data_IF_634245002875
#
_entry.id   IF_634245002875
#
_cell.length_a   1.000
_cell.length_b   1.000
_cell.length_c   1.000
_cell.angle_alpha   90.00
_cell.angle_beta   90.00
_cell.angle_gamma   90.00
#
_symmetry.space_group_name_H-M   'P 1'
#
loop_
_entity.id
_entity.type
_entity.pdbx_description
1 polymer ?
#
# COMPACT_ATOMS: atom_id res chain seq x y z
N UNK A 1 -19.62 3.66 -1.57
CA UNK A 1 -18.17 4.28 -1.94
C UNK A 1 -17.31 3.26 -1.40
N UNK A 2 -15.92 2.77 -1.91
CA UNK A 2 -14.81 1.58 -1.56
C UNK A 2 -15.13 2.51 -0.53
N UNK A 3 -14.93 0.86 0.67
CA UNK A 3 -14.06 1.49 1.93
C UNK A 3 -13.52 1.46 2.35
N UNK A 4 -12.28 1.39 1.65
CA UNK A 4 -10.70 2.29 1.23
C UNK A 4 -10.66 3.33 0.68
N UNK A 5 -10.00 4.30 1.60
CA UNK A 5 -9.56 5.26 0.81
C UNK A 5 -8.31 5.54 0.73
N UNK A 6 -8.42 6.18 -0.28
CA UNK A 6 -6.67 6.60 -1.11
C UNK A 6 -7.20 7.29 -2.49
N UNK A 7 -5.81 7.91 -3.13
CA UNK A 7 -5.40 8.42 -4.15
C UNK A 7 -4.71 7.64 -5.10
N UNK A 8 -5.89 7.10 -6.55
CA UNK A 8 -4.94 6.47 -7.43
C UNK A 8 -3.47 6.84 -8.13
N UNK A 9 -3.47 8.59 -8.50
CA UNK A 9 -2.67 9.14 -9.16
C UNK A 9 -1.50 9.45 -8.06
N UNK A 10 -1.59 9.28 -6.75
CA UNK A 10 -0.66 9.00 -5.53
C UNK A 10 0.54 8.25 -5.81
N UNK A 11 -0.78 6.56 -5.61
CA UNK A 11 -0.08 5.79 -6.10
C UNK A 11 1.05 5.12 -7.33
N UNK A 12 0.33 5.57 -8.24
CA UNK A 12 1.62 5.63 -9.69
C UNK A 12 2.53 6.29 -9.74
N UNK A 13 2.19 7.30 -8.69
CA UNK A 13 3.40 8.22 -8.63
C UNK A 13 5.05 7.74 -7.30
N UNK A 14 4.11 7.06 -6.12
CA UNK A 14 5.07 6.49 -5.75
C UNK A 14 5.59 5.25 -6.15
N UNK A 15 5.09 4.37 -6.61
CA UNK A 15 5.21 2.86 -7.20
C UNK A 15 5.77 2.90 -9.03
N UNK A 16 5.61 4.11 -9.38
CA UNK A 16 6.63 4.26 -10.74
C UNK A 16 5.86 3.08 -11.24
N UNK A 17 4.49 2.74 -11.32
CA UNK A 17 4.08 1.57 -12.23
C UNK A 17 2.45 2.14 -12.43
N UNK A 18 1.82 1.31 -13.95
CA UNK A 18 0.64 1.70 -13.62
C UNK A 18 0.05 0.17 -13.28
N UNK A 19 -1.49 0.25 -12.36
CA UNK A 19 -1.85 -1.02 -11.94
C UNK A 19 -2.56 -1.68 -12.67
N UNK A 20 -2.24 -3.28 -12.58
CA UNK A 20 -3.41 -3.68 -13.46
C UNK A 20 -5.00 -4.10 -12.51
N UNK A 21 -5.89 -3.65 -13.13
CA UNK A 21 -7.52 -3.29 -12.63
C UNK A 21 -7.87 -4.58 -12.65
N UNK A 22 -8.72 -4.84 -12.02
CA UNK A 22 -9.94 -5.89 -12.39
C UNK A 22 -11.05 -5.37 -12.84
N UNK A 23 -11.71 -6.55 -13.23
CA UNK A 23 -12.85 -6.27 -13.81
C UNK A 23 -13.77 -5.42 -13.14
N UNK A 24 -14.84 -3.96 -13.67
CA UNK A 24 -15.62 -3.42 -12.47
C UNK A 24 -14.55 -2.77 -11.40
N UNK A 25 -13.20 -2.72 -11.67
CA UNK A 25 -12.43 -2.46 -10.46
C UNK A 25 -12.60 -2.79 -9.09
N UNK A 26 -12.83 -4.23 -9.06
CA UNK A 26 -12.83 -5.08 -7.84
C UNK A 26 -11.43 -5.16 -7.23
N UNK A 27 -10.29 -5.19 -8.02
CA UNK A 27 -8.92 -5.09 -7.22
C UNK A 27 -7.97 -3.97 -8.00
N UNK A 28 -6.86 -3.20 -7.77
CA UNK A 28 -5.97 -2.96 -8.22
C UNK A 28 -4.62 -3.71 -8.10
N UNK A 29 -3.75 -3.83 -8.47
CA UNK A 29 -2.40 -5.05 -8.26
C UNK A 29 -1.10 -4.07 -9.25
N UNK A 30 -0.60 -3.40 -8.53
CA UNK A 30 1.04 -3.08 -9.05
C UNK A 30 2.04 -3.68 -8.67
N UNK A 31 2.59 -3.82 -9.91
CA UNK A 31 3.81 -5.25 -9.50
C UNK A 31 5.04 -4.38 -10.19
N UNK A 32 5.69 -4.33 -8.61
CA UNK A 32 6.99 -3.41 -8.90
C UNK A 32 8.20 -4.60 -8.97
N UNK A 33 9.14 -4.31 -9.99
CA UNK A 33 10.59 -5.55 -9.88
C UNK A 33 11.83 -4.25 -9.68
N UNK A 34 12.47 -4.93 -8.72
CA UNK A 34 13.88 -3.98 -8.95
C UNK A 34 14.60 -5.50 -8.34
N UNK A 35 15.38 -5.88 -9.59
CA UNK A 35 16.22 -7.33 -9.17
C UNK A 35 17.37 -7.31 -8.11
N UNK A 36 17.17 -8.79 -6.91
CA UNK A 36 16.20 -9.82 -7.65
C UNK A 36 14.98 -9.55 -7.36
N UNK A 37 14.19 -8.70 -6.44
CA UNK A 37 13.65 -8.56 -5.48
C UNK A 37 12.44 -7.70 -6.29
N UNK A 38 11.32 -8.59 -6.12
CA UNK A 38 9.58 -7.99 -6.67
C UNK A 38 8.85 -7.85 -5.60
N UNK A 39 7.81 -6.85 -5.53
CA UNK A 39 6.93 -6.61 -4.75
C UNK A 39 5.76 -6.62 -5.61
N UNK A 40 4.31 -7.66 -5.30
CA UNK A 40 2.90 -7.20 -5.51
C UNK A 40 2.34 -6.54 -4.77
N UNK A 41 1.77 -5.35 -4.62
CA UNK A 41 0.63 -4.48 -4.17
C UNK A 41 -0.57 -5.06 -4.32
N UNK A 42 -1.75 -5.65 -3.96
CA UNK A 42 -3.06 -5.67 -4.30
C UNK A 42 -3.95 -5.03 -3.21
N UNK A 43 -4.85 -4.22 -4.02
CA UNK A 43 -5.62 -3.77 -3.61
C UNK A 43 -7.39 -4.18 -3.62
N UNK A 44 -7.83 -4.49 -2.74
CA UNK A 44 -9.47 -4.93 -2.81
C UNK A 44 -10.68 -3.50 -2.49
N UNK A 45 -10.46 -2.70 -2.74
CA UNK A 45 -11.29 -1.28 -2.33
C UNK A 45 -12.62 -1.46 -1.36
N UNK A 46 -13.36 -2.13 -2.12
CA UNK A 46 -14.52 -2.53 -1.51
C UNK A 46 -14.29 -3.34 -0.29
N UNK A 47 -13.52 -4.58 -0.02
CA UNK A 47 -13.51 -5.05 0.84
C UNK A 47 -12.57 -4.66 2.14
N UNK A 48 -11.79 -3.77 1.86
CA UNK A 48 -10.51 -2.71 2.27
C UNK A 48 -9.68 -3.53 2.82
N UNK A 49 -9.28 -4.75 1.99
CA UNK A 49 -8.03 -5.45 2.46
C UNK A 49 -7.15 -4.96 1.01
N UNK A 50 -6.07 -5.30 1.89
CA UNK A 50 -4.17 -5.36 1.14
C UNK A 50 -3.46 -6.16 1.61
N UNK A 51 -3.34 -6.89 0.41
CA UNK A 51 -2.09 -7.74 0.21
C UNK A 51 -0.92 -7.11 -0.51
N UNK A 52 0.71 -7.47 0.34
CA UNK A 52 1.78 -7.26 -0.27
C UNK A 52 2.17 -8.27 -0.41
N UNK A 53 2.63 -9.21 -1.55
CA UNK A 53 3.87 -10.15 -1.55
C UNK A 53 5.27 -9.42 -2.28
N UNK A 54 6.18 -10.28 -1.66
CA UNK A 54 7.07 -10.11 -2.06
C UNK A 54 8.02 -11.56 -2.17
N UNK A 55 8.53 -11.75 -3.78
CA UNK A 55 9.25 -12.74 -4.68
C UNK A 55 10.47 -12.15 -4.77
N UNK A 56 11.46 -13.49 -4.87
CA UNK A 56 12.82 -13.44 -5.91
C UNK A 56 11.85 -13.26 -6.95
N UNK A 57 13.24 -13.28 -8.06
CA UNK A 57 12.83 -13.17 -9.23
C UNK A 57 13.18 -14.55 -9.90
N UNK A 58 12.36 -15.55 -10.30
CA UNK A 58 12.09 -16.88 -10.82
C UNK A 58 12.17 -17.55 -9.49
N UNK A 59 11.82 -17.67 -8.05
CA UNK A 59 10.92 -17.99 -7.30
C UNK A 59 9.57 -18.40 -8.08
N UNK A 60 9.01 -19.75 -7.97
CA UNK A 60 7.43 -20.10 -7.67
C UNK A 60 6.71 -19.49 -6.53
N UNK A 61 7.21 -19.40 -5.47
CA UNK A 61 6.37 -18.42 -4.32
C UNK A 61 6.77 -17.40 -3.55
N UNK A 62 6.15 -16.43 -3.23
CA UNK A 62 6.85 -15.49 -2.29
C UNK A 62 6.98 -15.60 -1.23
N UNK A 63 8.52 -15.29 -0.41
CA UNK A 63 8.63 -15.40 0.49
C UNK A 63 8.25 -14.58 1.71
N UNK A 64 7.50 -13.57 1.44
CA UNK A 64 6.66 -12.75 3.00
C UNK A 64 5.39 -12.91 1.77
N UNK A 65 4.33 -12.84 2.26
CA UNK A 65 3.12 -12.61 2.53
C UNK A 65 2.44 -11.78 3.20
N UNK A 66 1.60 -10.49 3.33
CA UNK A 66 1.20 -10.03 4.46
C UNK A 66 0.11 -9.77 3.51
N UNK A 67 -1.34 -9.78 4.99
CA UNK A 67 -2.27 -9.43 4.18
C UNK A 67 -3.08 -8.32 5.59
N UNK A 68 -3.93 -7.05 5.62
CA UNK A 68 -4.01 -5.72 6.31
C UNK A 68 -5.55 -5.75 5.44
N UNK A 69 -6.44 -6.47 6.97
CA UNK A 69 -7.89 -6.92 6.43
C UNK A 69 -8.94 -5.21 7.61
N UNK A 70 -9.44 -5.17 6.61
CA UNK A 70 -10.15 -4.00 6.85
C UNK A 70 -9.18 -2.42 7.30
N UNK A 71 -8.54 -1.91 6.31
CA UNK A 71 -7.59 -1.00 6.15
C UNK A 71 -8.28 -0.28 5.40
N UNK A 72 -8.74 0.87 6.83
CA UNK A 72 -9.39 2.01 6.38
C UNK A 72 -9.27 2.79 5.22
N UNK A 73 -7.60 2.53 4.57
CA UNK A 73 -6.83 4.03 3.37
C UNK A 73 -5.82 3.80 3.68
N UNK A 74 -5.33 4.59 3.15
CA UNK A 74 -3.49 4.61 2.74
C UNK A 74 -3.61 6.24 1.36
N UNK A 75 -2.27 6.80 2.44
CA UNK A 75 -1.95 7.85 1.82
C UNK A 75 -0.45 8.05 1.55
N UNK A 76 0.11 8.51 0.58
CA UNK A 76 1.43 8.98 0.19
C UNK A 76 1.80 9.83 0.52
N UNK A 77 3.11 9.60 1.41
CA UNK A 77 3.60 10.44 1.86
C UNK A 77 5.16 11.37 0.99
N UNK A 78 5.17 12.62 1.09
CA UNK A 78 6.42 13.23 0.44
C UNK A 78 7.28 14.00 1.00
N UNK A 79 8.48 13.80 1.30
CA UNK A 79 9.22 14.54 2.24
C UNK A 79 10.40 14.84 1.19
N UNK A 80 11.51 15.78 1.45
CA UNK A 80 12.69 15.81 1.01
C UNK A 80 13.48 14.96 0.65
N UNK A 81 13.42 14.23 0.91
CA UNK A 81 14.54 12.24 0.91
C UNK A 81 14.05 11.11 0.37
N UNK A 82 12.35 11.28 0.94
CA UNK A 82 11.62 10.27 0.40
C UNK A 82 10.53 10.14 0.00
N UNK A 83 9.70 9.08 -0.76
CA UNK A 83 8.13 9.28 -1.27
C UNK A 83 7.74 7.73 -1.16
N UNK A 84 6.61 7.20 0.13
CA UNK A 84 6.33 6.65 0.30
C UNK A 84 4.86 6.52 0.59
N UNK A 85 3.88 4.79 0.87
CA UNK A 85 2.44 5.04 1.10
C UNK A 85 2.33 4.41 2.70
N UNK A 86 1.75 4.87 3.35
CA UNK A 86 1.36 5.03 4.76
C UNK A 86 0.23 4.08 4.16
N UNK A 87 -0.08 2.71 4.57
CA UNK A 87 -1.35 1.97 5.03
C UNK A 87 -1.59 2.09 6.56
N UNK A 88 -3.02 2.26 6.57
CA UNK A 88 -3.40 2.58 8.23
C UNK A 88 -3.87 1.28 8.56
N UNK A 89 -3.33 0.44 9.89
CA UNK A 89 -3.42 -0.62 10.41
C UNK A 89 -5.07 -0.40 11.48
N UNK A 90 -5.01 1.30 11.67
CA UNK A 90 -5.99 1.48 12.58
C UNK A 90 -7.18 1.92 12.30
N UNK A 91 -8.72 1.91 12.70
CA UNK A 91 -9.71 2.13 12.48
C UNK A 91 -9.59 4.03 12.64
N UNK A 92 -9.44 5.19 12.09
CA UNK A 92 -9.33 6.16 12.35
C UNK A 92 -10.74 7.12 12.67
N UNK A 93 -10.53 8.11 13.19
CA UNK A 93 -12.24 8.51 13.96
C UNK A 93 -13.33 8.43 13.44
N UNK A 94 -14.25 8.11 13.44
CA UNK A 94 -15.40 7.82 12.69
C UNK A 94 -15.89 6.53 12.14
N UNK A 95 -14.44 5.59 11.37
CA UNK A 95 -14.98 4.54 10.48
C UNK A 95 -14.09 4.79 9.44
N UNK A 96 -13.62 6.35 8.75
CA UNK A 96 -13.47 6.57 7.18
C UNK A 96 -12.10 6.99 7.57
N UNK A 97 -10.98 6.85 6.78
CA UNK A 97 -9.74 7.55 6.86
C UNK A 97 -9.56 9.10 5.59
N UNK A 98 -10.00 10.25 6.45
CA UNK A 98 -10.37 11.22 5.20
C UNK A 98 -9.12 11.88 5.30
N UNK A 99 -8.26 11.44 5.33
CA UNK A 99 -6.57 12.26 4.83
C UNK A 99 -6.17 13.26 5.87
N UNK A 100 -7.18 13.98 6.66
CA UNK A 100 -6.82 15.31 7.73
C UNK A 100 -6.42 14.24 9.22
N UNK A 101 -7.12 13.52 9.24
CA UNK A 101 -6.03 12.64 10.57
C UNK A 101 -4.85 11.90 9.79
N UNK A 102 -3.65 11.71 10.47
CA UNK A 102 -2.80 10.81 10.76
C UNK A 102 -2.84 9.60 11.36
N UNK A 103 -2.90 8.39 10.83
CA UNK A 103 -3.42 6.92 11.18
C UNK A 103 -2.54 6.49 12.33
N UNK A 104 -2.69 6.29 13.46
CA UNK A 104 -1.41 6.40 15.06
C UNK A 104 -0.49 5.08 14.40
N UNK A 105 -0.61 4.02 13.70
CA UNK A 105 0.24 2.97 13.36
C UNK A 105 -0.34 2.78 12.25
N UNK A 106 1.03 1.83 11.54
CA UNK A 106 0.47 0.73 10.36
C UNK A 106 2.20 0.50 9.49
N UNK A 107 1.59 0.35 8.44
CA UNK A 107 2.71 -0.02 7.45
C UNK A 107 3.50 1.01 6.76
N UNK A 108 4.38 1.08 6.11
CA UNK A 108 4.85 2.38 5.16
C UNK A 108 5.72 1.27 4.46
N UNK A 109 5.19 1.52 2.58
CA UNK A 109 5.96 0.87 1.82
C UNK A 109 6.27 2.20 0.94
N UNK A 110 8.24 1.63 0.45
CA UNK A 110 8.66 2.78 -0.33
C UNK A 110 9.40 1.77 -1.19
N UNK A 111 9.86 2.50 -2.40
CA UNK A 111 10.25 1.59 -3.73
C UNK A 111 11.75 2.32 -4.14
N UNK A 112 11.83 3.43 -3.63
CA UNK A 112 12.89 4.26 -3.69
C UNK A 112 13.79 4.03 -2.23
N UNK A 113 15.30 4.34 -2.27
CA UNK A 113 15.85 3.55 -4.09
C UNK A 113 15.95 2.26 -4.00
N UNK A 114 15.29 1.27 -2.90
CA UNK A 114 15.28 0.54 -2.55
C UNK A 114 14.04 0.08 -2.21
N UNK A 115 13.18 -1.40 -2.54
CA UNK A 115 11.99 -1.71 -2.03
C UNK A 115 12.72 -2.20 -0.42
N UNK A 116 11.40 -1.21 0.44
CA UNK A 116 11.34 -1.23 1.70
C UNK A 116 9.91 -1.27 1.85
N UNK A 117 9.67 -2.31 3.37
CA UNK A 117 8.71 -1.83 3.87
C UNK A 117 9.09 -1.94 5.60
N UNK A 118 8.36 -1.29 6.23
CA UNK A 118 8.87 -1.05 8.02
C UNK A 118 7.09 -0.83 8.40
N UNK A 119 7.06 -0.50 10.16
CA UNK A 119 6.26 -0.40 10.35
C UNK A 119 6.24 1.10 10.86
N UNK A 120 5.23 1.93 10.97
CA UNK A 120 5.63 3.08 11.75
C UNK A 120 4.38 3.15 12.83
N UNK A 121 4.51 4.26 13.74
CA UNK A 121 3.91 4.19 15.24
C UNK A 121 3.91 5.60 15.25
N UNK A 122 2.78 6.29 15.66
CA UNK A 122 3.15 7.97 15.81
C UNK A 122 2.44 8.31 17.42
N UNK A 123 3.29 9.32 18.53
CA UNK A 123 2.79 9.54 19.65
C UNK A 123 1.05 9.64 19.67
N UNK A 124 0.64 9.45 20.20
CA UNK A 124 -0.93 9.83 20.36
C UNK A 124 -1.19 10.65 20.99
#
# INVERSE_FOLDING_TARGET
MPNFSWEPLDFLEALEVVPVVGEYGIYYQYLVSRAPLSLSLTIWPLDSDVEILFKNEGAAEPFVRLNLLDCPGARVIRDDRRTYIEFSAARVFGGRFDHAHTPPYGFQLQIQPFIQMSTFSYPV
#
